data_IF_738932866677
#
_entry.id   IF_738932866677
#
_cell.length_a   1.000
_cell.length_b   1.000
_cell.length_c   1.000
_cell.angle_alpha   90.00
_cell.angle_beta   90.00
_cell.angle_gamma   90.00
#
_symmetry.space_group_name_H-M   'P 1'
#
loop_
_entity.id
_entity.type
_entity.pdbx_description
1 polymer ?
#
# COMPACT_ATOMS: atom_id res chain seq x y z
N UNK A 1 10.87 -26.23 12.93
CA UNK A 1 10.45 -25.61 11.80
C UNK A 1 8.46 -26.10 11.91
N UNK A 2 8.10 -27.49 12.21
CA UNK A 2 6.17 -27.69 12.48
C UNK A 2 5.62 -26.74 13.04
N UNK A 3 6.15 -26.81 14.76
CA UNK A 3 5.01 -25.74 15.93
C UNK A 3 4.64 -24.18 14.86
N UNK A 4 6.34 -23.74 14.15
CA UNK A 4 6.00 -22.34 13.60
C UNK A 4 4.90 -22.06 12.58
N UNK A 5 4.88 -22.66 11.57
CA UNK A 5 3.63 -22.99 10.41
C UNK A 5 2.73 -23.49 11.18
N UNK A 6 2.18 -24.47 12.17
CA UNK A 6 0.90 -24.47 12.63
C UNK A 6 0.38 -22.94 13.14
N UNK A 7 1.31 -21.96 13.92
CA UNK A 7 0.89 -20.89 14.75
C UNK A 7 0.64 -20.06 13.58
N UNK A 8 1.24 -20.01 12.34
CA UNK A 8 0.97 -19.16 11.20
C UNK A 8 -0.35 -19.52 10.85
N UNK A 9 -0.59 -21.01 10.33
CA UNK A 9 -1.32 -20.77 10.42
C UNK A 9 -2.90 -20.74 10.47
N UNK A 10 -2.57 -21.25 11.96
CA UNK A 10 -3.68 -20.48 12.83
C UNK A 10 -4.33 -19.37 13.28
N UNK A 11 -3.07 -18.41 12.90
CA UNK A 11 -3.29 -16.95 12.59
C UNK A 11 -4.49 -16.53 11.50
N UNK A 12 -3.44 -16.96 10.64
CA UNK A 12 -4.15 -16.22 8.83
C UNK A 12 -4.92 -16.97 8.48
N UNK A 13 -4.66 -18.35 8.32
CA UNK A 13 -5.71 -19.36 7.69
C UNK A 13 -7.05 -19.28 8.48
N UNK A 14 -6.72 -19.79 9.90
CA UNK A 14 -8.28 -20.39 10.70
C UNK A 14 -8.52 -19.07 11.81
N UNK A 15 -7.82 -17.94 11.37
CA UNK A 15 -8.55 -16.79 12.52
C UNK A 15 -8.83 -15.94 12.00
N UNK A 16 -7.72 -15.20 11.12
CA UNK A 16 -7.67 -13.48 11.12
C UNK A 16 -8.24 -13.33 9.56
N UNK A 17 -7.69 -13.88 8.38
CA UNK A 17 -7.37 -13.96 7.05
C UNK A 17 -7.04 -12.16 7.01
N UNK A 18 -6.19 -11.65 7.59
CA UNK A 18 -5.87 -9.91 7.68
C UNK A 18 -5.41 -10.36 6.07
N UNK A 19 -5.37 -8.69 5.40
CA UNK A 19 -5.09 -8.22 4.14
C UNK A 19 -4.77 -6.71 4.48
N UNK A 20 -4.04 -6.30 3.28
CA UNK A 20 -3.56 -5.02 3.19
C UNK A 20 -3.69 -4.18 2.27
N UNK A 21 -4.77 -3.90 1.76
CA UNK A 21 -4.99 -3.18 0.52
C UNK A 21 -4.55 -1.54 0.96
N UNK A 22 -3.10 -1.48 -0.17
CA UNK A 22 -2.52 -0.21 0.29
C UNK A 22 -2.68 1.11 -1.01
N UNK A 23 -2.05 2.08 -0.85
CA UNK A 23 -1.85 2.50 -2.17
C UNK A 23 -0.57 3.09 -2.55
N UNK A 24 -0.15 3.52 -3.82
CA UNK A 24 1.05 4.54 -3.91
C UNK A 24 0.59 5.79 -5.37
N UNK A 25 1.80 6.47 -4.81
CA UNK A 25 1.24 7.63 -6.14
C UNK A 25 0.73 8.58 -5.47
N UNK A 26 0.31 8.50 -4.11
CA UNK A 26 -0.28 9.84 -3.72
C UNK A 26 0.08 11.46 -3.79
N UNK A 27 1.48 11.33 -3.85
CA UNK A 27 1.71 12.31 -4.39
C UNK A 27 1.76 12.96 -5.76
N UNK A 28 2.31 11.64 -6.49
CA UNK A 28 2.00 12.27 -8.24
C UNK A 28 0.49 12.66 -8.37
N UNK A 29 -0.37 12.34 -7.92
CA UNK A 29 -1.65 12.30 -7.62
C UNK A 29 -1.81 14.16 -7.54
N UNK A 30 -1.24 14.36 -6.59
CA UNK A 30 -1.52 15.73 -5.67
C UNK A 30 -0.73 16.68 -7.08
N UNK A 31 0.42 16.49 -7.39
CA UNK A 31 1.39 16.93 -8.58
C UNK A 31 -0.06 17.16 -9.80
N UNK A 32 -0.43 16.33 -10.39
CA UNK A 32 -1.56 16.09 -11.21
C UNK A 32 -2.20 16.91 -10.95
N UNK A 33 -2.76 17.24 -10.01
CA UNK A 33 -3.43 18.01 -9.60
C UNK A 33 -3.45 19.04 -9.30
N UNK A 34 -2.77 19.81 -9.44
CA UNK A 34 -1.82 21.02 -9.02
C UNK A 34 -2.27 21.51 -7.24
N UNK A 35 -1.86 20.55 -6.26
CA UNK A 35 -2.49 20.56 -5.51
C UNK A 35 -1.21 20.38 -4.33
N UNK A 36 -1.02 21.29 -3.61
CA UNK A 36 0.25 21.57 -2.89
C UNK A 36 0.07 20.08 -1.46
N UNK A 37 1.27 19.13 -0.93
CA UNK A 37 1.16 18.30 -0.77
C UNK A 37 0.91 18.89 0.80
N UNK A 38 1.35 19.63 1.73
CA UNK A 38 1.05 20.74 3.01
C UNK A 38 -0.16 21.67 2.43
N UNK A 39 -1.21 21.35 2.04
CA UNK A 39 -2.21 22.13 1.94
C UNK A 39 -3.64 21.45 2.96
N UNK A 40 -4.82 22.11 3.54
CA UNK A 40 -5.74 21.62 3.85
C UNK A 40 -6.97 20.85 2.61
N UNK A 41 -6.46 21.44 1.58
CA UNK A 41 -7.03 20.27 0.08
C UNK A 41 -6.51 19.20 0.40
N UNK A 42 -4.90 18.84 0.13
CA UNK A 42 -4.34 17.62 0.16
C UNK A 42 -4.89 16.64 1.22
N UNK A 43 -5.39 17.37 2.35
CA UNK A 43 -6.28 16.28 3.76
C UNK A 43 -7.18 15.72 3.29
N UNK A 44 -8.27 16.98 2.50
CA UNK A 44 -9.50 16.65 2.49
C UNK A 44 -9.32 15.56 1.37
N UNK A 45 -8.66 15.36 0.30
CA UNK A 45 -8.72 14.62 -0.59
C UNK A 45 -8.26 13.12 -0.43
N UNK A 46 -7.31 13.02 0.65
CA UNK A 46 -6.71 11.88 1.44
C UNK A 46 -7.95 11.26 1.98
N UNK A 47 -9.07 12.23 2.92
CA UNK A 47 -10.10 11.68 3.58
C UNK A 47 -11.03 10.73 2.56
N UNK A 48 -11.30 11.84 1.88
CA UNK A 48 -12.43 10.76 0.63
C UNK A 48 -11.87 9.50 0.22
N UNK A 49 -10.55 9.66 -0.88
CA UNK A 49 -9.79 8.78 -1.14
C UNK A 49 -9.95 7.35 -0.36
N UNK A 50 -9.01 7.77 1.15
CA UNK A 50 -9.27 6.77 1.85
C UNK A 50 -10.50 5.93 2.64
N UNK A 51 -11.69 7.15 2.72
CA UNK A 51 -12.86 6.59 2.51
C UNK A 51 -13.66 5.89 1.70
N UNK A 52 -13.33 6.29 0.63
CA UNK A 52 -13.82 5.86 -0.58
C UNK A 52 -12.94 4.05 -1.02
N UNK A 53 -11.77 3.60 -0.39
CA UNK A 53 -11.15 2.32 -0.79
C UNK A 53 -11.76 1.62 0.54
N UNK A 54 -11.43 2.14 1.44
CA UNK A 54 -12.26 1.44 2.59
C UNK A 54 -13.89 0.97 2.76
N UNK A 55 -14.72 1.67 2.45
CA UNK A 55 -15.99 1.34 2.19
C UNK A 55 -15.86 0.13 0.91
N UNK A 56 -15.51 0.28 -0.41
CA UNK A 56 -15.20 -0.80 -1.28
C UNK A 56 -14.76 -1.68 -1.04
N UNK A 57 -13.49 -1.76 -0.24
CA UNK A 57 -12.84 -2.85 0.28
C UNK A 57 -13.61 -3.71 1.09
N UNK A 58 -14.69 -2.75 2.19
CA UNK A 58 -15.36 -3.84 3.19
C UNK A 58 -16.58 -4.49 2.29
N UNK A 59 -17.00 -3.74 1.24
CA UNK A 59 -17.83 -4.33 0.94
C UNK A 59 -17.54 -5.51 0.12
N UNK A 60 -16.72 -5.69 -0.76
CA UNK A 60 -16.18 -7.11 -1.29
C UNK A 60 -15.92 -8.03 -0.61
N UNK A 61 -15.55 -7.16 1.00
CA UNK A 61 -15.12 -8.47 1.90
C UNK A 61 -16.50 -8.95 2.43
N UNK A 62 -17.32 -8.43 2.67
CA UNK A 62 -18.44 -9.12 2.81
C UNK A 62 -19.40 -9.25 1.82
N UNK A 63 -19.58 -9.38 0.48
CA UNK A 63 -19.44 -10.40 -0.66
C UNK A 63 -19.09 -11.73 -0.31
N UNK A 64 -17.58 -11.13 -0.20
CA UNK A 64 -16.47 -12.71 0.04
C UNK A 64 -17.18 -13.73 0.73
N UNK A 65 -17.96 -12.71 2.11
CA UNK A 65 -18.38 -13.67 2.94
C UNK A 65 -19.69 -14.52 2.99
N UNK A 66 -20.81 -13.77 2.20
CA UNK A 66 -21.28 -14.38 1.64
C UNK A 66 -21.72 -15.53 1.01
N UNK A 67 -20.28 -15.97 0.38
CA UNK A 67 -20.70 -16.80 -0.95
C UNK A 67 -19.22 -17.54 -0.08
N UNK A 68 -18.24 -17.46 0.96
CA UNK A 68 -17.05 -18.08 1.33
C UNK A 68 -17.24 -18.37 2.99
N UNK A 69 -18.36 -18.02 3.47
CA UNK A 69 -18.39 -17.65 5.44
C UNK A 69 -17.35 -16.15 5.73
N UNK A 70 -17.57 -15.79 6.76
CA UNK A 70 -16.47 -14.66 7.68
C UNK A 70 -15.36 -15.69 7.89
N UNK A 71 -14.44 -14.42 8.54
CA UNK A 71 -13.28 -15.07 9.28
C UNK A 71 -13.35 -15.79 10.05
N UNK A 72 -12.81 -16.35 10.70
CA UNK A 72 -12.98 -17.64 11.79
C UNK A 72 -13.05 -16.97 13.39
N UNK A 73 -12.34 -15.75 13.15
CA UNK A 73 -12.52 -15.02 15.09
C UNK A 73 -13.59 -13.94 14.78
N UNK A 74 -14.14 -14.16 13.73
CA UNK A 74 -15.29 -12.83 13.42
C UNK A 74 -16.06 -12.61 14.65
N UNK A 75 -16.70 -13.66 14.93
CA UNK A 75 -17.37 -13.85 16.88
C UNK A 75 -16.86 -12.78 18.15
N UNK A 76 -15.76 -12.68 17.83
CA UNK A 76 -14.63 -12.33 19.24
C UNK A 76 -14.31 -10.88 18.55
N UNK A 77 -15.05 -10.08 17.21
CA UNK A 77 -14.35 -8.98 16.95
C UNK A 77 -15.44 -8.24 17.21
N UNK A 78 -15.19 -6.68 16.33
CA UNK A 78 -16.40 -5.79 16.44
C UNK A 78 -17.30 -5.79 15.34
N UNK A 79 -17.46 -6.37 14.41
CA UNK A 79 -18.32 -6.74 13.39
C UNK A 79 -19.46 -7.54 14.30
N UNK A 80 -19.84 -8.63 14.83
CA UNK A 80 -20.76 -9.18 15.23
C UNK A 80 -21.74 -8.70 16.02
N UNK A 81 -21.25 -7.40 16.58
CA UNK A 81 -22.39 -6.22 17.10
C UNK A 81 -23.00 -5.11 16.34
N UNK A 82 -22.42 -5.32 14.76
CA UNK A 82 -22.97 -4.51 13.50
C UNK A 82 -23.63 -5.73 12.41
N UNK A 83 -23.73 -6.80 12.99
CA UNK A 83 -23.99 -7.73 12.16
C UNK A 83 -23.73 -7.63 10.62
N UNK A 84 -22.38 -7.05 10.75
CA UNK A 84 -21.48 -6.78 9.44
C UNK A 84 -20.56 -8.54 9.08
N UNK A 85 -21.34 -9.01 7.55
CA UNK A 85 -20.12 -9.85 6.97
C UNK A 85 -18.91 -9.43 6.81
N UNK A 86 -17.70 -10.25 6.89
CA UNK A 86 -16.56 -9.81 6.55
C UNK A 86 -15.64 -11.05 6.78
N UNK A 87 -15.60 -11.20 5.52
CA UNK A 87 -14.06 -12.19 5.23
C UNK A 87 -12.98 -12.60 5.62
N UNK A 88 -12.63 -11.07 5.83
CA UNK A 88 -11.26 -10.87 6.35
C UNK A 88 -11.13 -9.42 7.49
N UNK A 89 -10.30 -9.76 8.61
CA UNK A 89 -10.77 -8.83 9.60
C UNK A 89 -10.33 -7.40 9.85
N UNK A 90 -9.30 -7.18 8.91
CA UNK A 90 -8.78 -6.27 8.71
C UNK A 90 -8.33 -6.13 6.91
N UNK A 91 -8.82 -5.06 5.74
CA UNK A 91 -8.84 -5.13 4.49
C UNK A 91 -8.07 -3.89 3.80
N UNK A 92 -7.42 -2.75 4.54
CA UNK A 92 -6.84 -1.63 4.50
C UNK A 92 -5.52 -1.66 4.84
N UNK A 93 -4.56 -1.27 4.08
CA UNK A 93 -2.78 -0.66 5.34
C UNK A 93 -2.08 0.08 4.27
N UNK A 94 -2.09 1.11 4.54
CA UNK A 94 -0.62 1.96 3.66
C UNK A 94 0.51 0.90 3.98
N UNK A 95 1.24 0.58 3.37
CA UNK A 95 2.67 -0.51 3.58
C UNK A 95 3.71 1.04 2.61
N UNK A 96 4.97 0.89 3.34
CA UNK A 96 6.06 1.54 2.45
C UNK A 96 6.14 0.60 0.99
N UNK A 97 6.33 1.43 0.28
CA UNK A 97 6.29 0.87 -1.28
C UNK A 97 7.06 1.09 -2.02
N UNK A 98 8.27 1.19 -1.48
CA UNK A 98 9.50 1.43 -1.95
C UNK A 98 10.06 0.65 -3.71
N UNK A 99 9.89 -0.46 -3.80
CA UNK A 99 10.16 -1.30 -4.69
C UNK A 99 9.25 -1.07 -5.72
N UNK A 100 8.16 -1.60 -5.51
CA UNK A 100 7.02 -1.84 -5.96
C UNK A 100 6.58 -0.41 -6.91
N UNK A 101 6.67 1.00 -5.92
CA UNK A 101 6.73 2.30 -6.68
C UNK A 101 7.37 2.53 -7.65
N UNK A 102 9.13 2.03 -7.75
CA UNK A 102 10.20 2.38 -8.85
C UNK A 102 9.68 1.45 -9.92
N UNK A 103 8.85 0.15 -9.93
CA UNK A 103 8.32 -0.58 -10.82
C UNK A 103 7.22 0.32 -11.38
N UNK A 104 6.25 1.01 -10.93
CA UNK A 104 5.06 1.19 -11.25
C UNK A 104 5.24 2.97 -11.65
N UNK A 105 7.02 3.44 -11.70
CA UNK A 105 7.23 4.64 -12.15
C UNK A 105 6.29 5.85 -11.33
N UNK A 106 6.33 5.84 -10.46
CA UNK A 106 5.41 6.46 -9.33
C UNK A 106 5.83 6.52 -7.87
N UNK A 107 5.36 7.91 -7.40
CA UNK A 107 5.52 7.95 -5.63
C UNK A 107 5.43 6.81 -4.56
N UNK A 108 6.50 6.99 -4.25
CA UNK A 108 5.75 6.00 -2.99
C UNK A 108 5.17 6.11 -1.93
N UNK A 109 4.21 4.60 -1.64
CA UNK A 109 2.89 4.80 -0.95
C UNK A 109 2.09 6.33 -0.75
N UNK A 110 1.97 6.86 0.51
CA UNK A 110 1.72 8.37 0.70
C UNK A 110 2.46 9.33 0.93
N UNK A 111 3.95 8.67 0.71
CA UNK A 111 4.75 10.06 0.86
C UNK A 111 5.41 10.78 0.17
N UNK A 112 5.83 12.30 0.43
CA UNK A 112 6.19 13.65 -0.71
C UNK A 112 7.46 12.59 -0.80
N UNK A 113 7.16 13.38 -1.89
CA UNK A 113 8.56 13.06 -2.98
C UNK A 113 9.36 13.42 -2.57
N UNK A 114 10.66 13.08 -2.31
CA UNK A 114 11.92 13.71 -1.39
C UNK A 114 12.76 14.91 -2.31
N UNK A 115 12.83 14.47 -3.89
CA UNK A 115 13.36 15.17 -4.43
C UNK A 115 12.63 14.85 -6.33
N UNK A 116 12.85 15.96 -7.10
CA UNK A 116 12.00 15.68 -8.57
C UNK A 116 13.19 15.22 -9.32
N UNK A 117 14.66 15.80 -9.13
CA UNK A 117 15.59 15.19 -9.69
C UNK A 117 16.55 14.35 -8.93
N UNK A 118 17.04 12.89 -9.27
CA UNK A 118 17.82 12.25 -8.48
C UNK A 118 18.89 11.17 -9.28
N UNK A 119 19.72 11.41 -8.79
CA UNK A 119 21.10 10.53 -8.91
C UNK A 119 21.13 9.66 -8.95
N UNK A 120 20.62 8.61 -9.24
CA UNK A 120 21.34 7.04 -9.05
C UNK A 120 22.67 6.42 -10.07
N UNK A 121 23.16 6.35 -8.86
CA UNK A 121 24.39 5.35 -9.26
C UNK A 121 24.30 3.90 -8.87
N UNK A 122 24.12 3.05 -10.32
CA UNK A 122 24.43 1.57 -10.48
C UNK A 122 26.14 1.01 -10.84
N UNK A 123 26.22 -0.09 -10.12
CA UNK A 123 27.67 -1.08 -10.22
C UNK A 123 27.01 -1.86 -11.33
N UNK A 124 27.22 -1.72 -12.48
CA UNK A 124 27.01 -2.29 -13.39
C UNK A 124 28.11 -3.44 -13.94
N UNK A 125 29.29 -2.95 -13.08
CA UNK A 125 30.60 -4.47 -13.41
C UNK A 125 31.21 -4.36 -11.76
N UNK A 126 31.80 -5.48 -11.81
CA UNK A 126 32.89 -6.02 -10.81
C UNK A 126 33.99 -5.03 -10.55
N UNK A 127 33.78 -4.11 -10.30
CA UNK A 127 34.99 -3.08 -10.13
C UNK A 127 35.48 -3.05 -8.22
N UNK A 128 36.00 -4.28 -8.10
CA UNK A 128 37.00 -4.34 -7.33
C UNK A 128 37.04 -3.27 -5.89
N UNK A 129 37.16 -1.66 -6.49
CA UNK A 129 37.26 -0.55 -5.86
C UNK A 129 36.04 0.37 -5.77
N UNK A 130 35.29 -0.44 -6.02
CA UNK A 130 33.93 0.09 -5.20
C UNK A 130 33.65 1.72 -6.40
N UNK A 131 33.87 1.62 -6.96
CA UNK A 131 33.69 3.40 -7.60
C UNK A 131 32.02 2.37 -8.65
N UNK A 132 30.99 4.24 -8.60
CA UNK A 132 30.23 4.12 -9.62
C UNK A 132 30.33 3.55 -10.88
N UNK A 133 29.78 2.46 -11.76
CA UNK A 133 30.02 2.68 -13.10
C UNK A 133 29.03 3.36 -14.02
N UNK A 134 28.23 3.56 -13.67
CA UNK A 134 27.39 4.76 -14.20
C UNK A 134 26.50 5.59 -12.90
N UNK A 135 26.69 6.57 -13.58
CA UNK A 135 25.67 7.60 -12.94
C UNK A 135 24.21 7.89 -14.00
N UNK A 136 22.89 7.92 -13.32
CA UNK A 136 21.71 7.62 -13.53
C UNK A 136 21.04 8.94 -13.63
N UNK A 137 20.57 10.25 -13.76
CA UNK A 137 19.86 11.07 -13.56
C UNK A 137 18.35 10.80 -14.10
N UNK A 138 17.77 11.17 -12.94
CA UNK A 138 16.11 10.19 -13.10
C UNK A 138 15.54 11.96 -12.61
N UNK A 139 15.28 12.49 -13.86
CA UNK A 139 13.32 13.48 -13.53
C UNK A 139 12.77 12.82 -13.18
N UNK A 140 12.02 13.38 -12.30
CA UNK A 140 10.25 12.54 -12.04
C UNK A 140 9.41 13.03 -12.78
N UNK A 141 8.78 12.03 -13.68
CA UNK A 141 8.15 11.54 -14.72
C UNK A 141 6.67 12.13 -14.80
N UNK A 142 6.15 12.90 -13.88
CA UNK A 142 5.15 14.26 -14.01
C UNK A 142 6.08 15.10 -14.98
N UNK A 143 7.08 15.32 -14.44
CA UNK A 143 7.62 16.88 -15.16
C UNK A 143 8.72 16.50 -16.39
N UNK A 144 8.90 15.31 -16.86
CA UNK A 144 9.24 15.35 -17.98
C UNK A 144 8.55 15.31 -18.93
N UNK A 145 8.83 17.08 -19.53
CA UNK A 145 8.35 17.71 -20.68
C UNK A 145 9.53 17.74 -21.62
#
# INVERSE_FOLDING_TARGET
MGRITENIEATVKNGNRRIGLGVMGFAHLLFKMGISYASNEAVKLAKELSKFIYETAAEASAELAEVRGNFPNWDLSIYPAKGQPMRNCAVTMVAPTGTISILADTSSGIEPVFSLVTIRRTFYEDDKTNHSTKELMIVDSVFEE
#
